data_IF_740547568716
#
_entry.id   IF_740547568716
#
_cell.length_a   1.000
_cell.length_b   1.000
_cell.length_c   1.000
_cell.angle_alpha   90.00
_cell.angle_beta   90.00
_cell.angle_gamma   90.00
#
_symmetry.space_group_name_H-M   'P 1'
#
loop_
_entity.id
_entity.type
_entity.pdbx_description
1 polymer ?
#
# COMPACT_ATOMS: atom_id res chain seq x y z
N UNK A 1 -11.78 8.08 -10.91
CA UNK A 1 -11.76 8.64 -12.32
C UNK A 1 -10.95 9.57 -13.24
N UNK A 2 -11.49 10.95 -13.00
CA UNK A 2 -11.04 11.89 -13.26
C UNK A 2 -9.52 12.40 -13.09
N UNK A 3 -8.80 12.43 -11.77
CA UNK A 3 -7.63 12.41 -11.76
C UNK A 3 -6.62 11.44 -12.30
N UNK A 4 -7.46 9.75 -12.62
CA UNK A 4 -6.54 9.16 -13.29
C UNK A 4 -6.38 9.47 -14.73
N UNK A 5 -7.45 9.79 -15.15
CA UNK A 5 -7.89 10.44 -17.10
C UNK A 5 -6.79 11.50 -17.16
N UNK A 6 -6.78 12.31 -16.21
CA UNK A 6 -5.73 13.38 -16.21
C UNK A 6 -4.27 13.10 -16.45
N UNK A 7 -4.16 11.96 -15.84
CA UNK A 7 -2.53 11.44 -16.07
C UNK A 7 -2.25 10.26 -17.23
N UNK A 8 -3.11 10.92 -18.03
CA UNK A 8 -3.10 10.12 -19.30
C UNK A 8 -3.53 8.44 -19.43
N UNK A 9 -4.60 7.99 -18.59
CA UNK A 9 -4.61 6.81 -18.53
C UNK A 9 -5.81 6.85 -19.35
N UNK A 10 -6.11 5.75 -20.65
CA UNK A 10 -7.01 5.28 -21.03
C UNK A 10 -8.18 4.94 -20.31
N UNK A 11 -9.77 5.34 -20.68
CA UNK A 11 -10.90 4.75 -19.98
C UNK A 11 -10.78 3.14 -19.78
N UNK A 12 -10.60 2.45 -20.95
CA UNK A 12 -10.42 1.11 -20.52
C UNK A 12 -9.45 0.54 -20.07
N UNK A 13 -8.93 1.12 -19.08
CA UNK A 13 -8.25 0.74 -18.08
C UNK A 13 -8.63 0.88 -16.61
N UNK A 14 -10.07 1.69 -16.56
CA UNK A 14 -10.39 2.24 -15.52
C UNK A 14 -12.25 1.29 -15.04
N UNK A 15 -11.79 0.26 -13.99
CA UNK A 15 -12.83 -0.54 -13.27
C UNK A 15 -13.50 0.97 -12.14
N UNK A 16 -14.83 0.91 -12.48
CA UNK A 16 -15.60 1.78 -11.55
C UNK A 16 -16.37 0.68 -10.42
N UNK A 17 -15.34 0.15 -9.53
CA UNK A 17 -16.13 -0.89 -8.89
C UNK A 17 -16.41 -0.14 -7.65
N UNK A 18 -17.46 0.56 -7.50
CA UNK A 18 -18.38 0.78 -6.35
C UNK A 18 -19.36 0.54 -6.36
N UNK A 19 -19.83 -0.25 -5.79
CA UNK A 19 -21.05 -1.12 -5.79
C UNK A 19 -22.43 -0.16 -5.95
N UNK A 20 -22.10 1.00 -4.56
CA UNK A 20 -23.37 1.63 -4.85
C UNK A 20 -23.28 3.00 -5.59
N UNK A 21 -23.22 3.32 -6.32
CA UNK A 21 -23.24 4.98 -7.34
C UNK A 21 -24.28 5.89 -7.40
N UNK A 22 -24.15 7.21 -7.50
CA UNK A 22 -24.73 7.93 -7.97
C UNK A 22 -25.15 8.10 -9.09
N UNK A 23 -26.23 8.77 -9.34
CA UNK A 23 -27.07 8.80 -11.13
C UNK A 23 -25.39 9.53 -11.73
N UNK A 24 -25.59 11.15 -11.20
CA UNK A 24 -24.60 11.75 -11.80
C UNK A 24 -22.83 11.12 -11.93
N UNK A 25 -23.16 10.62 -11.09
CA UNK A 25 -21.29 9.76 -11.08
C UNK A 25 -21.98 8.41 -12.34
N UNK A 26 -22.63 7.69 -12.61
CA UNK A 26 -22.76 6.69 -13.44
C UNK A 26 -22.72 7.43 -14.80
N UNK A 27 -23.38 8.58 -15.27
CA UNK A 27 -23.35 9.49 -16.43
C UNK A 27 -22.05 10.22 -16.61
N UNK A 28 -20.99 10.74 -14.92
CA UNK A 28 -19.91 10.61 -15.30
C UNK A 28 -18.86 9.66 -16.06
N UNK A 29 -19.16 8.42 -15.80
CA UNK A 29 -18.57 7.32 -15.99
C UNK A 29 -18.95 7.01 -17.76
N UNK A 30 -20.17 7.31 -17.60
CA UNK A 30 -20.76 7.33 -19.70
C UNK A 30 -19.87 8.33 -20.26
N UNK A 31 -20.21 9.47 -19.96
CA UNK A 31 -19.45 10.88 -20.73
C UNK A 31 -17.93 10.90 -20.90
N UNK A 32 -17.07 10.07 -19.78
CA UNK A 32 -15.66 10.04 -20.08
C UNK A 32 -15.43 8.61 -20.70
N UNK A 33 -16.38 7.57 -21.28
CA UNK A 33 -15.83 6.60 -21.36
C UNK A 33 -15.58 5.05 -21.00
N UNK A 34 -15.66 5.10 -19.42
CA UNK A 34 -15.83 4.42 -18.54
C UNK A 34 -16.71 3.36 -18.65
N UNK A 35 -16.14 2.14 -19.46
CA UNK A 35 -17.46 1.38 -19.33
C UNK A 35 -17.15 0.49 -18.41
N UNK A 36 -16.66 -0.16 -17.55
CA UNK A 36 -16.57 -1.37 -16.79
C UNK A 36 -17.26 -0.78 -15.10
N UNK A 37 -18.31 -1.18 -15.19
CA UNK A 37 -19.36 -0.89 -13.62
C UNK A 37 -19.34 -1.91 -12.86
N UNK A 38 -19.15 -2.12 -11.55
CA UNK A 38 -19.62 -3.08 -10.52
C UNK A 38 -21.41 -2.73 -10.37
N UNK A 39 -22.02 -3.73 -10.38
CA UNK A 39 -23.65 -3.79 -9.44
C UNK A 39 -23.46 -4.99 -8.54
N UNK A 40 -24.23 -5.30 -7.59
CA UNK A 40 -24.34 -6.42 -6.64
C UNK A 40 -26.12 -6.17 -6.55
N UNK A 41 -26.70 -5.32 -6.61
CA UNK A 41 -28.49 -5.13 -6.10
C UNK A 41 -29.46 -4.70 -7.71
N UNK A 42 -30.74 -4.93 -8.00
CA UNK A 42 -31.09 -4.48 -8.75
C UNK A 42 -31.50 -3.30 -8.64
N UNK A 43 -31.68 -2.09 -7.89
CA UNK A 43 -31.77 -0.53 -7.80
C UNK A 43 -30.35 -0.09 -8.47
N UNK A 44 -29.25 -0.74 -8.40
CA UNK A 44 -28.07 -0.10 -9.30
C UNK A 44 -28.26 -0.97 -10.48
N UNK A 45 -28.28 -1.86 -11.07
CA UNK A 45 -28.53 -1.96 -12.33
C UNK A 45 -29.95 -1.36 -13.09
N UNK A 46 -31.10 -0.94 -12.71
CA UNK A 46 -32.29 0.13 -13.04
C UNK A 46 -30.97 1.29 -13.29
N UNK A 47 -30.54 2.10 -12.10
CA UNK A 47 -29.41 3.17 -12.64
C UNK A 47 -28.33 3.05 -13.70
N UNK A 48 -28.17 2.05 -14.08
CA UNK A 48 -26.95 1.79 -15.00
C UNK A 48 -27.78 1.40 -16.52
N UNK A 49 -29.01 0.81 -16.19
CA UNK A 49 -29.71 0.77 -17.72
C UNK A 49 -30.04 2.20 -18.26
N UNK A 50 -30.83 3.23 -17.14
CA UNK A 50 -31.48 4.40 -17.79
C UNK A 50 -30.07 5.48 -17.94
N UNK A 51 -29.05 5.62 -17.04
CA UNK A 51 -27.64 6.37 -17.29
C UNK A 51 -26.42 5.72 -18.15
N UNK A 52 -26.56 4.62 -18.12
CA UNK A 52 -24.79 4.14 -19.14
C UNK A 52 -24.92 3.11 -19.95
N UNK A 53 -26.46 3.04 -20.94
CA UNK A 53 -26.91 1.49 -21.67
C UNK A 53 -25.63 0.98 -22.31
N UNK A 54 -24.66 1.94 -22.44
CA UNK A 54 -23.30 1.05 -23.25
C UNK A 54 -22.09 0.50 -22.01
N UNK A 55 -22.66 0.65 -20.63
CA UNK A 55 -21.75 -0.44 -19.72
C UNK A 55 -21.84 -1.58 -20.11
N UNK A 56 -20.59 -2.43 -19.96
CA UNK A 56 -19.81 -3.63 -19.13
C UNK A 56 -20.34 -4.17 -17.44
N UNK A 57 -21.42 -4.97 -17.40
CA UNK A 57 -21.37 -4.77 -15.77
C UNK A 57 -20.45 -5.66 -15.43
N UNK A 58 -19.52 -5.87 -14.15
CA UNK A 58 -19.42 -6.92 -13.23
C UNK A 58 -20.12 -6.90 -11.96
N UNK A 59 -20.71 -8.41 -11.61
CA UNK A 59 -21.62 -8.86 -10.89
C UNK A 59 -20.79 -9.07 -9.29
N UNK A 60 -21.00 -8.19 -8.52
CA UNK A 60 -20.10 -8.38 -7.08
C UNK A 60 -21.14 -9.65 -6.32
N UNK A 61 -20.71 -10.26 -5.87
CA UNK A 61 -20.90 -11.59 -4.85
C UNK A 61 -20.24 -11.26 -3.70
N UNK A 62 -21.61 -11.89 -2.73
CA UNK A 62 -20.95 -11.34 -0.93
C UNK A 62 -20.05 -12.62 -0.87
N UNK A 63 -19.42 -12.49 -0.13
CA UNK A 63 -18.06 -13.35 0.72
C UNK A 63 -18.44 -14.07 2.16
N UNK A 64 -17.80 -14.93 2.57
CA UNK A 64 -17.91 -15.23 4.14
C UNK A 64 -16.84 -14.44 4.70
N UNK A 65 -17.12 -13.54 5.76
CA UNK A 65 -16.41 -12.31 6.19
C UNK A 65 -15.98 -12.80 7.93
N UNK A 66 -16.52 -14.21 8.49
CA UNK A 66 -16.42 -14.43 9.45
C UNK A 66 -15.14 -14.00 10.40
N UNK A 67 -13.95 -13.93 9.52
CA UNK A 67 -12.83 -13.73 10.28
C UNK A 67 -11.84 -12.31 9.58
N UNK A 68 -12.85 -11.54 9.02
CA UNK A 68 -11.97 -10.27 8.23
C UNK A 68 -11.76 -9.11 9.03
N UNK A 69 -10.83 -8.19 9.18
CA UNK A 69 -10.91 -7.00 10.38
C UNK A 69 -11.46 -6.16 9.78
N UNK A 70 -11.95 -5.92 8.73
CA UNK A 70 -13.06 -4.97 8.45
C UNK A 70 -14.07 -5.59 7.74
N UNK A 71 -15.09 -5.93 7.92
CA UNK A 71 -16.19 -6.47 7.05
C UNK A 71 -17.05 -5.70 6.62
N UNK A 72 -17.36 -6.10 5.33
CA UNK A 72 -17.32 -5.12 4.18
C UNK A 72 -18.94 -6.02 3.34
N UNK A 73 -19.21 -7.19 3.45
CA UNK A 73 -19.65 -8.27 3.09
C UNK A 73 -21.34 -7.92 3.58
N UNK A 74 -21.73 -7.76 4.96
CA UNK A 74 -22.50 -6.83 5.46
C UNK A 74 -23.64 -5.76 4.64
N UNK A 75 -22.72 -5.64 3.74
CA UNK A 75 -23.10 -3.85 3.10
C UNK A 75 -22.93 -4.09 1.45
N UNK A 76 -22.32 -4.97 1.32
CA UNK A 76 -21.58 -5.14 -0.48
C UNK A 76 -21.58 -7.28 -0.55
N UNK A 77 -22.15 -6.82 -1.78
CA UNK A 77 -21.81 -8.12 -2.52
C UNK A 77 -23.48 -9.15 -2.86
N UNK A 78 -23.99 -9.91 -3.69
CA UNK A 78 -25.26 -10.53 -4.10
C UNK A 78 -24.93 -11.96 -3.39
N UNK A 79 -25.88 -12.55 -2.87
CA UNK A 79 -26.03 -13.83 -2.53
C UNK A 79 -26.08 -14.94 -3.20
N UNK A 80 -25.47 -16.06 -4.01
CA UNK A 80 -25.64 -17.10 -5.13
C UNK A 80 -27.09 -17.28 -5.37
N UNK A 81 -28.43 -17.19 -4.36
CA UNK A 81 -29.36 -16.98 -4.89
C UNK A 81 -30.35 -16.12 -5.63
N UNK A 82 -29.38 -14.49 -5.23
CA UNK A 82 -30.05 -13.63 -5.83
C UNK A 82 -29.07 -13.35 -7.28
N UNK A 83 -27.84 -13.88 -7.09
CA UNK A 83 -27.34 -13.62 -8.58
C UNK A 83 -28.01 -14.37 -9.77
N UNK A 84 -28.58 -15.20 -9.86
CA UNK A 84 -29.24 -15.70 -11.22
C UNK A 84 -30.51 -14.64 -11.52
N UNK A 85 -31.22 -14.15 -10.23
CA UNK A 85 -32.13 -13.07 -10.70
C UNK A 85 -32.05 -12.20 -11.41
N UNK A 86 -30.40 -11.20 -10.59
CA UNK A 86 -29.79 -10.28 -11.37
C UNK A 86 -29.57 -10.25 -12.22
N UNK A 87 -29.00 -11.57 -13.17
CA UNK A 87 -28.36 -11.96 -14.33
C UNK A 87 -29.60 -12.29 -15.59
N UNK A 88 -30.75 -12.70 -14.81
CA UNK A 88 -31.85 -12.51 -16.11
C UNK A 88 -32.69 -10.94 -16.22
N UNK A 89 -32.44 -10.27 -14.91
CA UNK A 89 -32.76 -8.51 -15.32
C UNK A 89 -32.22 -8.16 -15.80
N UNK A 90 -30.69 -8.02 -15.96
CA UNK A 90 -29.89 -7.38 -16.71
C UNK A 90 -30.26 -8.05 -18.38
N UNK A 91 -29.98 -9.34 -18.67
CA UNK A 91 -30.79 -10.01 -19.75
C UNK A 91 -31.66 -9.58 -20.39
N UNK A 92 -32.98 -9.30 -19.61
CA UNK A 92 -34.56 -8.38 -19.68
C UNK A 92 -33.25 -7.08 -20.09
N UNK A 93 -33.33 -6.55 -19.81
CA UNK A 93 -32.69 -5.36 -19.73
C UNK A 93 -31.74 -4.89 -20.93
N UNK A 94 -31.22 -5.50 -21.70
CA UNK A 94 -30.59 -5.75 -22.67
C UNK A 94 -28.87 -5.02 -22.35
N UNK A 95 -28.28 -4.73 -20.79
CA UNK A 95 -26.90 -4.98 -20.35
C UNK A 95 -26.43 -6.40 -20.05
N UNK A 96 -25.11 -6.06 -20.13
CA UNK A 96 -24.24 -7.04 -20.49
C UNK A 96 -23.46 -7.18 -19.45
N UNK A 97 -23.48 -8.20 -19.06
CA UNK A 97 -22.79 -8.84 -17.70
C UNK A 97 -21.59 -9.53 -17.90
N UNK A 98 -20.15 -9.05 -17.91
CA UNK A 98 -18.98 -9.63 -18.53
C UNK A 98 -18.36 -10.11 -17.49
N UNK A 99 -18.64 -10.48 -16.41
CA UNK A 99 -17.60 -10.74 -15.51
C UNK A 99 -18.54 -11.13 -13.81
N UNK A 100 -17.80 -11.18 -12.62
CA UNK A 100 -17.71 -11.38 -11.37
C UNK A 100 -17.02 -10.47 -10.83
N UNK A 101 -16.98 -10.26 -9.52
CA UNK A 101 -16.01 -10.03 -8.54
C UNK A 101 -16.39 -10.48 -6.97
N UNK A 102 -15.72 -10.20 -6.74
CA UNK A 102 -15.79 -10.41 -4.83
C UNK A 102 -14.91 -9.43 -4.18
N UNK A 103 -14.85 -9.26 -2.61
CA UNK A 103 -13.88 -9.02 -2.14
C UNK A 103 -14.26 -9.27 -0.58
N UNK A 104 -13.07 -9.79 -0.28
CA UNK A 104 -12.83 -10.78 1.40
C UNK A 104 -12.32 -9.98 2.66
N UNK A 105 -12.42 -8.47 2.15
CA UNK A 105 -11.81 -7.18 3.17
C UNK A 105 -10.26 -7.64 3.59
N UNK A 106 -10.01 -6.51 4.33
CA UNK A 106 -8.33 -6.44 4.60
C UNK A 106 -8.02 -7.24 5.34
N UNK A 107 -6.94 -7.95 5.79
CA UNK A 107 -6.85 -8.68 7.12
C UNK A 107 -7.46 -9.84 7.56
N UNK A 108 -7.93 -10.42 6.26
CA UNK A 108 -8.57 -11.97 6.30
C UNK A 108 -7.16 -13.02 6.31
N UNK A 109 -7.40 -13.57 7.68
CA UNK A 109 -6.42 -14.52 8.53
C UNK A 109 -6.78 -16.00 7.57
N UNK A 110 -8.09 -16.22 7.07
CA UNK A 110 -8.46 -17.05 6.64
C UNK A 110 -8.41 -17.06 5.14
N UNK A 111 -7.09 -17.89 4.54
CA UNK A 111 -7.65 -18.51 3.14
C UNK A 111 -8.35 -18.78 2.57
N UNK A 112 -9.29 -19.80 3.14
CA UNK A 112 -10.35 -20.68 2.65
C UNK A 112 -11.18 -19.99 2.13
N UNK A 113 -11.44 -18.22 2.48
CA UNK A 113 -12.16 -17.70 1.55
C UNK A 113 -12.04 -16.93 0.10
N UNK A 114 -10.84 -17.24 -0.25
CA UNK A 114 -10.40 -17.06 -1.06
C UNK A 114 -10.62 -17.95 -2.49
N UNK A 115 -10.56 -19.11 -2.04
CA UNK A 115 -10.51 -20.83 -2.77
C UNK A 115 -12.24 -20.93 -3.01
N UNK A 116 -13.19 -20.79 -1.87
CA UNK A 116 -14.17 -20.23 -2.13
C UNK A 116 -15.37 -19.54 -2.63
N UNK A 117 -14.66 -18.60 -2.78
CA UNK A 117 -14.54 -16.96 -3.68
C UNK A 117 -14.63 -17.25 -4.88
N UNK A 118 -13.70 -17.44 -5.36
CA UNK A 118 -13.23 -18.36 -6.39
C UNK A 118 -13.99 -19.58 -7.41
N UNK A 119 -14.59 -20.54 -6.21
CA UNK A 119 -15.32 -21.31 -6.68
C UNK A 119 -16.88 -20.89 -6.82
N UNK A 120 -17.65 -19.92 -5.93
CA UNK A 120 -18.75 -19.10 -6.08
C UNK A 120 -18.66 -18.21 -6.91
N UNK A 121 -17.88 -17.72 -7.74
CA UNK A 121 -17.38 -17.20 -9.33
C UNK A 121 -17.70 -17.74 -10.27
N UNK A 122 -17.29 -18.89 -10.30
CA UNK A 122 -17.45 -20.11 -11.21
C UNK A 122 -18.82 -20.48 -11.16
N UNK A 123 -19.41 -20.80 -10.00
CA UNK A 123 -21.09 -21.17 -10.35
C UNK A 123 -21.60 -19.55 -11.21
N UNK A 124 -21.19 -18.55 -10.69
CA UNK A 124 -21.93 -17.33 -11.67
C UNK A 124 -21.82 -17.67 -12.41
N UNK A 125 -20.13 -17.82 -13.15
CA UNK A 125 -20.16 -17.42 -14.27
C UNK A 125 -20.96 -18.68 -15.52
N UNK A 126 -21.02 -20.12 -14.64
CA UNK A 126 -22.03 -21.17 -15.38
C UNK A 126 -23.44 -20.44 -15.41
N UNK A 127 -24.30 -19.76 -14.19
CA UNK A 127 -25.40 -19.10 -14.27
C UNK A 127 -24.92 -18.19 -15.41
N UNK A 128 -24.28 -17.21 -15.96
CA UNK A 128 -24.50 -16.26 -16.75
C UNK A 128 -23.90 -17.33 -18.26
N UNK A 129 -23.33 -18.00 -18.58
CA UNK A 129 -23.36 -18.84 -19.84
C UNK A 129 -25.15 -19.50 -19.55
N UNK A 130 -25.30 -19.81 -19.21
CA UNK A 130 -26.93 -20.27 -19.67
C UNK A 130 -27.84 -19.18 -19.77
N UNK A 131 -27.76 -17.87 -19.14
CA UNK A 131 -28.68 -17.18 -20.00
C UNK A 131 -28.16 -15.86 -20.61
N UNK A 132 -27.11 -16.52 -21.55
CA UNK A 132 -26.35 -16.35 -22.48
C UNK A 132 -25.55 -14.84 -22.61
N UNK A 133 -24.44 -14.63 -20.99
CA UNK A 133 -23.95 -13.91 -20.92
C UNK A 133 -22.50 -13.98 -21.58
N UNK A 134 -21.94 -13.38 -22.00
CA UNK A 134 -20.21 -13.96 -22.46
C UNK A 134 -19.26 -12.99 -21.12
N UNK A 135 -19.71 -13.96 -19.92
CA UNK A 135 -18.49 -13.41 -18.93
C UNK A 135 -17.06 -13.74 -19.17
N UNK A 136 -16.10 -12.84 -19.39
CA UNK A 136 -14.46 -12.66 -19.59
C UNK A 136 -13.56 -12.24 -18.31
N UNK A 137 -14.38 -11.83 -17.76
CA UNK A 137 -13.38 -11.01 -16.39
C UNK A 137 -13.77 -11.56 -15.07
N UNK A 138 -13.02 -12.20 -14.43
CA UNK A 138 -12.79 -12.41 -12.51
C UNK A 138 -11.96 -11.44 -11.91
N UNK A 139 -12.71 -10.51 -10.93
CA UNK A 139 -11.88 -9.61 -10.28
C UNK A 139 -12.01 -10.13 -8.68
N UNK A 140 -10.66 -10.28 -8.55
CA UNK A 140 -10.45 -11.06 -7.72
C UNK A 140 -10.55 -9.97 -6.07
N UNK A 141 -10.93 -9.03 -5.94
CA UNK A 141 -10.56 -8.01 -5.08
C UNK A 141 -9.46 -7.29 -4.76
N UNK A 142 -9.43 -6.95 -3.32
CA UNK A 142 -8.11 -6.77 -2.77
C UNK A 142 -8.72 -6.75 -1.02
N UNK A 143 -7.45 -6.08 -0.34
CA UNK A 143 -7.38 -6.52 0.70
C UNK A 143 -6.00 -7.41 1.18
N UNK A 144 -5.26 -7.88 -0.15
CA UNK A 144 -4.21 -8.02 -0.25
C UNK A 144 -2.77 -7.30 1.38
N UNK A 145 -2.30 -7.91 2.06
CA UNK A 145 -1.69 -7.31 2.70
C UNK A 145 -0.74 -6.13 2.20
N UNK A 146 0.10 -5.41 2.52
CA UNK A 146 1.19 -4.64 1.97
C UNK A 146 2.60 -4.53 2.86
N UNK A 147 2.56 -5.60 4.12
CA UNK A 147 3.81 -6.00 5.13
C UNK A 147 3.90 -7.54 4.94
N UNK A 148 5.14 -7.83 5.00
CA UNK A 148 5.77 -8.96 5.61
C UNK A 148 5.65 -9.86 6.80
N UNK A 149 5.37 -8.78 7.96
CA UNK A 149 5.22 -9.18 8.99
C UNK A 149 3.25 -9.13 9.21
N UNK A 150 2.92 -9.23 8.92
CA UNK A 150 1.46 -9.82 8.27
C UNK A 150 1.04 -10.94 9.15
N UNK A 151 -0.19 -11.24 9.64
CA UNK A 151 -0.21 -12.70 10.07
C UNK A 151 -0.61 -13.82 8.95
N UNK A 152 -0.97 -13.11 7.50
CA UNK A 152 -1.10 -14.40 6.45
C UNK A 152 -0.22 -13.55 5.39
N UNK A 153 0.68 -13.42 4.50
CA UNK A 153 1.95 -13.30 3.61
C UNK A 153 1.06 -13.50 2.48
N UNK A 154 1.48 -12.03 1.51
CA UNK A 154 1.25 -11.99 0.07
C UNK A 154 1.44 -13.13 -0.39
N UNK A 155 2.44 -14.02 -0.40
CA UNK A 155 3.00 -14.96 -1.35
C UNK A 155 1.85 -16.19 -0.73
N UNK A 156 1.31 -16.44 0.60
CA UNK A 156 0.39 -17.44 0.58
C UNK A 156 -0.87 -17.45 0.13
N UNK A 157 -1.37 -16.05 0.28
CA UNK A 157 -2.08 -15.57 -0.64
C UNK A 157 -2.41 -16.15 -2.12
N UNK A 158 -1.35 -15.69 -2.60
CA UNK A 158 -1.47 -15.98 -4.13
C UNK A 158 -1.71 -17.06 -4.65
N UNK A 159 -0.24 -18.15 -3.59
CA UNK A 159 -0.41 -19.46 -3.60
C UNK A 159 -1.83 -20.28 -3.77
N UNK A 160 -2.75 -19.70 -3.11
CA UNK A 160 -3.72 -20.43 -2.67
C UNK A 160 -4.75 -19.88 -3.78
N UNK A 161 -4.89 -18.73 -4.40
CA UNK A 161 -5.56 -18.02 -5.31
C UNK A 161 -4.96 -18.77 -6.68
N UNK A 162 -3.96 -18.73 -6.56
CA UNK A 162 -3.43 -19.70 -8.01
C UNK A 162 -3.90 -20.80 -8.66
N UNK A 163 -3.79 -21.59 -6.95
CA UNK A 163 -4.48 -23.32 -6.97
C UNK A 163 -5.48 -23.36 -7.01
N UNK A 164 -6.48 -22.39 -6.88
CA UNK A 164 -8.15 -22.57 -7.19
C UNK A 164 -8.34 -21.57 -8.52
N UNK A 165 -7.22 -19.97 -9.45
CA UNK A 165 -7.32 -20.19 -10.48
C UNK A 165 -6.97 -21.43 -11.75
N UNK A 166 -6.58 -21.81 -11.42
CA UNK A 166 -6.09 -23.50 -11.93
C UNK A 166 -7.12 -24.11 -11.79
N UNK A 167 -7.90 -24.52 -10.99
CA UNK A 167 -9.04 -25.58 -10.51
C UNK A 167 -10.42 -24.96 -11.49
N UNK A 168 -10.56 -23.83 -11.32
CA UNK A 168 -11.62 -23.17 -11.81
C UNK A 168 -11.35 -22.22 -13.15
N UNK A 169 -10.55 -21.92 -13.42
CA UNK A 169 -10.34 -20.99 -14.25
C UNK A 169 -8.74 -21.09 -14.90
N UNK A 170 -9.24 -22.12 -15.35
CA UNK A 170 -7.34 -22.50 -16.38
C UNK A 170 -6.92 -22.07 -17.36
N UNK A 171 -6.02 -21.84 -17.52
CA UNK A 171 -5.18 -21.15 -18.63
C UNK A 171 -5.71 -21.46 -20.05
N UNK A 172 -6.47 -20.61 -21.04
CA UNK A 172 -6.66 -20.23 -21.93
C UNK A 172 -8.38 -20.61 -22.17
N UNK A 173 -8.89 -20.80 -20.81
CA UNK A 173 -10.40 -20.01 -20.92
C UNK A 173 -10.99 -19.14 -20.82
N UNK A 174 -10.41 -18.14 -21.60
CA UNK A 174 -11.16 -16.80 -22.24
C UNK A 174 -11.17 -16.32 -21.11
N UNK A 175 -10.81 -16.03 -19.98
CA UNK A 175 -11.04 -15.37 -18.96
C UNK A 175 -9.89 -14.28 -18.40
N UNK A 176 -9.60 -12.91 -18.49
CA UNK A 176 -8.86 -12.28 -17.78
C UNK A 176 -9.32 -11.72 -16.36
N UNK A 177 -8.07 -12.21 -15.39
CA UNK A 177 -8.08 -12.09 -14.48
C UNK A 177 -7.42 -10.51 -13.53
N UNK A 178 -8.15 -9.58 -12.67
CA UNK A 178 -8.01 -8.63 -12.27
C UNK A 178 -7.83 -8.53 -10.65
N UNK A 179 -6.95 -7.37 -10.33
CA UNK A 179 -7.21 -7.84 -8.72
C UNK A 179 -6.60 -6.28 -8.32
N UNK A 180 -7.42 -5.46 -7.26
CA UNK A 180 -7.51 -4.24 -6.39
C UNK A 180 -6.44 -4.42 -5.76
N UNK A 181 -5.60 -4.01 -6.23
CA UNK A 181 -4.32 -4.11 -5.02
C UNK A 181 -3.88 -2.66 -4.19
N UNK A 182 -4.57 -2.12 -3.57
CA UNK A 182 -4.54 -0.85 -2.31
C UNK A 182 -3.37 -1.16 -1.32
N UNK A 183 -3.64 -1.19 -0.18
CA UNK A 183 -2.56 -1.18 0.75
C UNK A 183 -1.60 -2.08 0.14
N UNK A 184 -1.48 -2.97 -0.63
CA UNK A 184 0.24 -3.70 -0.49
C UNK A 184 0.91 -2.62 -1.77
N UNK A 185 0.30 -1.77 -2.29
CA UNK A 185 1.44 -1.19 -3.23
C UNK A 185 1.84 0.31 -2.49
N UNK A 186 1.20 1.05 -1.27
CA UNK A 186 1.85 1.88 -0.33
C UNK A 186 1.67 1.91 1.04
N UNK A 187 1.71 0.87 1.39
CA UNK A 187 1.66 0.61 3.03
C UNK A 187 3.02 1.09 3.49
N UNK A 188 3.78 0.07 2.90
CA UNK A 188 5.86 0.36 3.36
C UNK A 188 6.36 1.51 2.70
N UNK A 189 5.79 1.79 1.61
CA UNK A 189 6.22 2.96 0.72
C UNK A 189 6.51 4.57 1.62
N UNK A 190 6.07 4.54 2.70
CA UNK A 190 5.35 5.88 3.70
C UNK A 190 6.08 5.56 5.11
N UNK A 191 6.33 6.61 5.41
CA UNK A 191 7.29 7.04 6.84
C UNK A 191 6.98 8.52 6.84
N UNK A 192 6.40 8.24 8.37
CA UNK A 192 5.46 9.80 9.09
C UNK A 192 6.42 10.02 10.16
N UNK A 193 6.58 11.08 10.26
CA UNK A 193 7.86 12.06 11.24
C UNK A 193 6.82 12.91 11.91
N UNK A 194 6.53 13.00 13.11
CA UNK A 194 5.30 13.83 14.34
C UNK A 194 6.39 14.42 15.10
N UNK A 195 6.42 15.71 15.34
CA UNK A 195 6.49 16.51 16.78
C UNK A 195 5.75 16.57 18.09
N UNK A 196 6.05 16.23 19.25
CA UNK A 196 5.78 16.54 20.43
C UNK A 196 5.25 17.33 20.61
N UNK A 197 3.93 18.20 20.80
CA UNK A 197 3.52 19.00 20.83
C UNK A 197 2.96 19.91 22.60
N UNK A 198 2.81 19.01 23.04
CA UNK A 198 2.74 19.07 24.69
C UNK A 198 2.84 17.77 25.20
N UNK A 199 3.74 17.98 26.65
CA UNK A 199 3.68 16.33 27.58
C UNK A 199 3.29 17.03 28.80
N UNK A 200 2.26 16.21 29.63
CA UNK A 200 1.40 16.06 30.75
C UNK A 200 2.42 14.66 31.59
N UNK A 201 2.86 14.93 33.00
CA UNK A 201 2.61 13.82 33.87
C UNK A 201 2.15 13.94 34.71
N UNK A 202 1.24 12.30 34.75
CA UNK A 202 -0.02 11.92 35.51
C UNK A 202 0.39 11.14 36.78
N UNK A 203 0.39 11.89 37.56
CA UNK A 203 0.32 11.12 39.03
C UNK A 203 -0.23 9.83 39.00
N UNK A 204 -0.52 8.35 39.27
CA UNK A 204 -1.35 7.34 39.71
C UNK A 204 -1.93 7.80 41.01
N UNK A 205 -2.98 8.30 41.46
CA UNK A 205 -3.13 7.85 42.92
C UNK A 205 -3.25 6.60 42.67
N UNK A 206 -2.89 6.00 43.91
CA UNK A 206 -3.31 3.92 44.65
C UNK A 206 -3.39 5.11 45.76
N UNK A 207 -5.20 4.91 46.12
CA UNK A 207 -5.72 4.74 47.05
C UNK A 207 -5.24 3.16 47.91
N UNK A 208 -4.49 3.19 49.03
CA UNK A 208 -4.26 1.99 50.06
C UNK A 208 -3.02 1.48 49.40
N UNK A 209 -2.19 1.71 49.17
CA UNK A 209 -0.92 0.47 49.12
C UNK A 209 -0.06 1.95 49.87
N UNK A 210 0.73 1.36 51.10
CA UNK A 210 2.15 2.45 52.14
C UNK A 210 3.05 1.57 51.12
N UNK A 211 3.93 2.64 51.42
CA UNK A 211 5.28 2.94 50.48
C UNK A 211 5.83 2.19 50.76
N UNK A 212 6.43 0.94 50.35
CA UNK A 212 7.84 0.32 49.86
C UNK A 212 8.51 0.53 48.75
N UNK A 213 9.69 1.37 48.62
CA UNK A 213 10.36 2.20 47.79
C UNK A 213 9.29 3.17 47.04
N UNK A 214 9.93 4.68 47.44
CA UNK A 214 8.85 5.55 47.18
C UNK A 214 9.48 6.39 46.38
N UNK A 215 8.61 5.75 45.27
CA UNK A 215 8.71 6.37 43.83
C UNK A 215 7.19 6.57 43.00
N UNK A 216 6.38 7.17 43.45
CA UNK A 216 4.95 7.35 42.64
C UNK A 216 4.94 6.69 41.45
N UNK A 217 3.97 5.97 40.79
CA UNK A 217 4.11 5.65 39.42
C UNK A 217 3.58 6.46 39.00
N UNK A 218 4.14 6.99 37.79
CA UNK A 218 4.01 8.15 36.89
C UNK A 218 3.45 7.84 35.58
N UNK A 219 2.87 8.21 34.87
CA UNK A 219 2.27 8.07 33.49
C UNK A 219 2.57 9.03 32.07
N UNK A 220 3.44 9.32 31.60
CA UNK A 220 3.60 10.30 30.78
C UNK A 220 1.99 10.46 29.65
N UNK A 221 1.96 11.57 29.70
CA UNK A 221 1.19 11.58 28.12
C UNK A 221 1.55 12.99 27.22
N UNK A 222 2.15 12.62 26.28
CA UNK A 222 2.75 13.33 25.15
C UNK A 222 1.42 13.56 24.10
N UNK A 223 0.76 14.42 23.47
CA UNK A 223 0.38 15.09 22.84
C UNK A 223 0.81 15.42 21.68
N UNK A 224 0.77 14.77 20.04
CA UNK A 224 1.51 15.08 19.02
C UNK A 224 0.68 15.97 17.97
N UNK A 225 1.37 16.57 16.83
CA UNK A 225 1.02 17.38 16.09
C UNK A 225 0.01 17.00 14.80
N UNK A 226 -0.65 15.72 15.01
CA UNK A 226 -1.26 14.39 14.25
C UNK A 226 -1.71 13.40 15.20
N UNK A 227 -3.40 13.18 14.87
CA UNK A 227 -4.37 12.35 15.58
C UNK A 227 -4.88 11.66 14.81
N UNK A 228 -5.91 11.08 15.41
CA UNK A 228 -6.56 9.85 14.39
C UNK A 228 -7.54 10.34 14.04
N UNK A 229 -8.13 12.05 14.15
CA UNK A 229 -8.81 12.48 12.83
C UNK A 229 -8.23 13.26 11.58
N UNK A 230 -7.07 12.92 11.52
CA UNK A 230 -6.41 13.05 10.44
C UNK A 230 -5.23 11.75 10.31
N UNK A 231 -3.76 11.67 10.32
CA UNK A 231 -2.86 11.05 9.65
C UNK A 231 -2.85 9.48 10.35
N UNK A 232 -3.51 9.51 11.60
CA UNK A 232 -3.73 8.58 12.54
C UNK A 232 -5.08 7.43 12.35
N UNK A 233 -6.17 7.86 11.06
CA UNK A 233 -7.26 7.41 11.17
C UNK A 233 -7.16 5.78 11.19
N UNK A 234 -6.28 5.20 11.10
CA UNK A 234 -6.18 3.96 10.66
C UNK A 234 -6.42 2.97 12.07
N UNK A 235 -5.85 4.26 13.20
CA UNK A 235 -6.21 3.61 14.48
C UNK A 235 -7.58 2.94 14.99
N UNK A 236 -8.85 3.93 14.52
CA UNK A 236 -10.26 4.14 13.92
C UNK A 236 -10.75 3.30 13.50
N UNK A 237 -10.30 2.70 12.12
CA UNK A 237 -11.01 2.06 10.92
C UNK A 237 -10.01 0.67 11.25
N UNK A 238 -9.10 0.28 11.00
CA UNK A 238 -7.97 -0.45 10.51
C UNK A 238 -7.57 -1.58 11.64
N UNK A 239 -8.46 -0.70 13.17
CA UNK A 239 -8.24 -1.15 14.53
C UNK A 239 -5.88 -1.71 14.56
N UNK A 240 -5.50 -0.77 14.04
CA UNK A 240 -3.89 -1.08 13.81
C UNK A 240 -3.12 0.59 14.67
N UNK A 241 -2.57 -0.47 15.88
CA UNK A 241 -2.31 1.07 16.80
C UNK A 241 -0.60 1.11 16.38
N UNK A 242 -0.16 2.16 16.35
CA UNK A 242 1.08 2.21 15.24
C UNK A 242 2.16 1.77 16.19
N UNK A 243 3.40 1.58 15.96
CA UNK A 243 4.72 1.88 16.77
C UNK A 243 5.12 3.45 16.39
N UNK A 244 5.93 3.51 17.79
CA UNK A 244 6.10 4.99 17.15
C UNK A 244 7.93 4.24 17.35
N UNK A 245 8.61 4.64 16.35
CA UNK A 245 10.02 4.84 16.78
C UNK A 245 10.80 5.94 16.73
N UNK A 246 12.04 5.75 17.94
CA UNK A 246 12.73 7.32 18.00
C UNK A 246 13.93 7.93 17.34
N UNK A 247 13.29 8.85 16.67
CA UNK A 247 14.86 9.28 15.92
C UNK A 247 15.98 9.08 16.26
N UNK A 248 16.38 9.75 18.07
CA UNK A 248 17.53 9.24 18.52
C UNK A 248 17.40 8.25 19.59
N UNK A 249 18.46 6.88 18.84
CA UNK A 249 18.40 6.21 19.93
C UNK A 249 18.74 6.13 21.21
N UNK A 250 17.88 5.85 21.96
CA UNK A 250 17.84 6.19 23.56
C UNK A 250 19.78 4.99 23.86
N UNK A 251 20.53 5.71 25.00
CA UNK A 251 21.58 4.65 25.25
C UNK A 251 20.50 3.23 26.24
N UNK A 252 21.39 2.55 26.26
CA UNK A 252 20.54 1.20 26.95
C UNK A 252 20.29 1.46 28.27
N UNK A 253 21.05 2.29 28.77
CA UNK A 253 20.54 2.43 30.16
C UNK A 253 19.53 3.49 30.66
N UNK A 254 18.74 4.33 30.17
CA UNK A 254 17.65 5.50 29.92
C UNK A 254 16.35 4.36 30.99
N UNK A 255 15.89 5.18 31.73
CA UNK A 255 14.63 4.88 32.44
C UNK A 255 13.88 5.04 31.55
N UNK A 256 12.73 3.76 31.54
CA UNK A 256 11.01 4.06 30.98
C UNK A 256 10.20 4.13 31.50
N UNK A 257 9.64 4.81 30.62
CA UNK A 257 8.11 4.96 31.67
C UNK A 257 6.70 5.16 30.89
N UNK A 258 5.67 4.47 31.74
CA UNK A 258 4.60 4.26 31.23
C UNK A 258 3.87 5.52 30.21
N UNK A 259 3.88 5.28 28.61
CA UNK A 259 3.33 6.42 28.27
C UNK A 259 2.34 6.19 27.12
N UNK A 260 1.66 6.81 26.90
CA UNK A 260 0.44 7.49 26.20
C UNK A 260 0.80 8.58 25.16
N UNK A 261 0.25 8.12 23.59
CA UNK A 261 0.52 9.46 22.81
C UNK A 261 -1.40 9.60 22.10
N UNK A 262 -1.41 10.98 22.06
CA UNK A 262 -2.82 11.20 21.93
C UNK A 262 -2.50 12.75 20.60
N UNK A 263 -4.02 12.73 19.96
CA UNK A 263 -3.36 13.61 18.80
C UNK A 263 -3.84 15.09 19.58
N UNK A 264 -4.01 16.37 18.66
CA UNK A 264 -3.94 18.06 18.74
C UNK A 264 -5.48 17.89 19.34
N UNK A 265 -6.57 17.26 18.77
CA UNK A 265 -7.50 17.36 19.12
C UNK A 265 -8.34 17.10 20.87
N UNK A 266 -9.40 18.09 21.07
CA UNK A 266 -9.81 18.18 22.95
C UNK A 266 -10.67 16.97 22.63
N UNK A 267 -10.64 15.63 22.18
CA UNK A 267 -11.68 14.78 22.43
C UNK A 267 -11.20 13.54 23.32
N UNK A 268 -11.47 12.71 23.75
CA UNK A 268 -11.16 11.58 24.56
C UNK A 268 -10.86 10.47 23.77
N UNK A 269 -11.26 9.93 22.51
CA UNK A 269 -10.76 9.42 21.29
C UNK A 269 -9.60 9.99 20.67
N UNK A 270 -9.21 10.77 20.63
CA UNK A 270 -8.03 11.57 19.61
C UNK A 270 -6.59 10.77 20.70
N UNK A 271 -6.66 9.37 20.50
CA UNK A 271 -5.71 8.13 21.41
C UNK A 271 -4.88 7.67 20.15
N UNK A 272 -3.83 7.82 20.08
CA UNK A 272 -2.94 7.20 18.63
C UNK A 272 -2.53 6.00 19.50
N UNK A 273 -1.76 6.10 20.44
CA UNK A 273 -1.48 4.84 21.67
C UNK A 273 -1.56 4.84 22.71
N UNK A 274 -1.29 3.83 23.61
CA UNK A 274 -1.47 3.44 25.03
C UNK A 274 -0.45 2.25 25.48
N UNK A 275 -0.47 2.33 26.27
CA UNK A 275 0.26 1.23 27.36
C UNK A 275 2.01 1.17 26.39
N UNK A 276 2.05 2.14 26.23
CA UNK A 276 3.64 2.42 25.58
C UNK A 276 5.28 2.10 26.97
N UNK A 277 5.90 2.07 26.96
CA UNK A 277 7.17 2.03 27.65
C UNK A 277 8.64 2.75 26.37
N UNK A 278 8.37 4.32 27.18
CA UNK A 278 8.85 5.26 26.44
C UNK A 278 9.65 5.86 27.23
N UNK A 279 11.34 5.95 26.63
CA UNK A 279 12.37 7.16 27.46
C UNK A 279 11.66 8.35 27.93
N UNK A 280 12.25 9.10 28.63
CA UNK A 280 11.47 10.83 28.87
C UNK A 280 11.22 11.51 27.51
N UNK A 281 10.95 12.35 26.87
CA UNK A 281 10.94 12.21 25.71
C UNK A 281 10.41 14.05 25.98
N UNK A 282 10.88 14.93 25.34
CA UNK A 282 10.51 16.50 25.77
C UNK A 282 9.25 17.32 24.49
N UNK A 283 9.05 18.20 24.74
CA UNK A 283 8.36 19.18 23.53
C UNK A 283 9.22 19.62 22.46
N UNK A 284 8.76 19.02 21.43
CA UNK A 284 9.71 19.27 20.21
C UNK A 284 10.84 18.23 19.77
N UNK A 285 10.62 16.97 20.37
CA UNK A 285 11.15 16.12 19.73
C UNK A 285 10.32 15.49 18.93
N UNK A 286 10.81 14.25 18.18
CA UNK A 286 10.59 13.57 16.56
C UNK A 286 9.97 11.98 17.02
N UNK A 287 8.65 11.97 16.79
CA UNK A 287 8.51 10.13 16.53
C UNK A 287 8.71 9.92 15.19
N UNK A 288 9.01 8.46 14.91
CA UNK A 288 8.75 8.07 13.40
C UNK A 288 7.47 7.15 13.23
N UNK A 289 6.90 7.06 12.46
CA UNK A 289 6.28 5.93 12.25
C UNK A 289 6.24 5.70 10.91
N UNK A 290 7.06 4.32 10.51
CA UNK A 290 6.93 3.52 9.65
C UNK A 290 5.38 2.77 8.34
N UNK A 291 5.38 2.34 7.79
CA UNK A 291 4.54 1.65 7.14
C UNK A 291 3.35 2.46 7.26
N UNK A 292 3.09 4.04 7.59
CA UNK A 292 1.90 4.63 7.24
C UNK A 292 1.74 5.17 5.80
N UNK A 293 1.46 4.43 5.06
CA UNK A 293 0.86 5.30 3.33
C UNK A 293 -0.33 4.31 2.94
N UNK A 294 -0.84 3.45 3.60
CA UNK A 294 -2.20 3.18 3.18
C UNK A 294 -3.27 3.53 4.41
N UNK A 295 -4.68 4.05 4.19
CA UNK A 295 -5.64 5.01 4.65
C UNK A 295 -5.12 6.03 5.54
N UNK A 296 -4.04 7.18 4.91
CA UNK A 296 -3.74 7.71 5.85
C UNK A 296 -3.76 9.36 5.87
N UNK A 297 -3.19 9.11 4.57
CA UNK A 297 -2.70 11.40 3.67
C UNK A 297 -4.43 10.79 2.90
N UNK A 298 -4.71 12.05 3.25
CA UNK A 298 -5.89 12.58 2.38
C UNK A 298 -7.94 11.70 2.48
N UNK A 299 -7.69 11.16 3.88
CA UNK A 299 -8.73 10.54 4.70
C UNK A 299 -8.73 11.71 5.90
N UNK A 300 -7.80 12.64 5.81
CA UNK A 300 -7.65 13.60 7.05
C UNK A 300 -9.25 14.71 7.29
N UNK A 301 -9.56 14.43 8.07
CA UNK A 301 -11.19 15.65 8.49
C UNK A 301 -10.06 16.76 8.54
N UNK A 302 -10.74 18.07 7.79
CA UNK A 302 -9.92 19.10 8.89
C UNK A 302 -10.44 19.86 9.59
N UNK A 303 -10.95 19.28 10.84
CA UNK A 303 -11.47 19.73 12.02
C UNK A 303 -9.79 19.99 12.81
N UNK A 304 -10.18 20.95 13.50
CA UNK A 304 -8.87 21.49 13.72
C UNK A 304 -8.07 22.49 13.04
N UNK A 305 -8.20 22.60 11.57
CA UNK A 305 -7.04 23.55 11.01
C UNK A 305 -6.11 23.26 10.97
N UNK A 306 -5.42 22.06 11.06
CA UNK A 306 -4.29 20.84 10.61
C UNK A 306 -4.08 21.25 9.56
N UNK A 307 -2.61 22.02 9.46
CA UNK A 307 -1.67 22.04 7.65
C UNK A 307 -2.21 20.17 7.06
N UNK A 308 -2.12 20.20 5.49
CA UNK A 308 -2.06 19.01 5.18
C UNK A 308 -0.45 18.42 4.91
N UNK A 309 -0.35 16.99 5.73
CA UNK A 309 0.96 16.77 6.07
C UNK A 309 1.81 17.00 4.64
N UNK A 310 3.09 17.73 4.65
CA UNK A 310 3.88 17.99 3.34
C UNK A 310 4.44 16.36 3.25
N UNK A 311 4.34 15.89 1.62
CA UNK A 311 4.62 14.80 1.56
C UNK A 311 6.21 14.88 0.79
N UNK A 312 6.75 14.60 0.98
CA UNK A 312 8.53 14.17 0.13
C UNK A 312 8.78 12.96 0.09
N UNK A 313 8.66 13.05 -1.58
CA UNK A 313 8.79 11.58 -2.67
C UNK A 313 10.34 12.03 -2.51
N UNK A 314 10.37 10.87 -2.30
CA UNK A 314 12.02 10.30 -2.82
C UNK A 314 12.17 9.02 -4.07
N UNK A 315 13.04 8.56 -4.42
CA UNK A 315 13.79 7.52 -5.81
C UNK A 315 15.10 7.51 -6.13
N UNK A 316 15.57 5.83 -5.69
CA UNK A 316 16.92 5.52 -5.53
C UNK A 316 16.92 5.98 -7.51
N UNK A 317 18.39 6.25 -7.64
CA UNK A 317 18.77 6.09 -8.91
C UNK A 317 18.73 4.66 -9.90
N UNK A 318 18.69 3.51 -9.03
CA UNK A 318 18.79 2.07 -9.36
C UNK A 318 16.57 2.05 -9.86
N UNK A 319 16.19 2.82 -8.98
CA UNK A 319 14.93 2.33 -9.04
C UNK A 319 14.24 3.31 -10.08
N UNK A 320 15.06 4.14 -10.31
CA UNK A 320 14.33 4.78 -11.74
C UNK A 320 14.70 4.52 -12.57
N UNK A 321 16.04 4.21 -12.81
CA UNK A 321 16.47 3.16 -14.30
C UNK A 321 15.43 2.05 -14.40
N UNK A 322 15.20 1.09 -13.67
CA UNK A 322 14.43 0.17 -13.43
C UNK A 322 13.02 0.52 -14.23
N UNK A 323 12.41 1.50 -13.69
CA UNK A 323 11.13 2.22 -14.00
C UNK A 323 11.12 2.50 -15.30
N UNK A 324 12.93 3.07 -15.89
CA UNK A 324 12.73 3.71 -16.86
C UNK A 324 12.80 2.97 -18.33
N UNK A 325 13.42 1.52 -18.32
CA UNK A 325 13.34 0.08 -19.20
C UNK A 325 12.18 -0.40 -19.28
N UNK A 326 11.11 -0.03 -18.52
CA UNK A 326 9.61 -0.43 -18.39
C UNK A 326 8.62 0.73 -19.05
N UNK A 327 8.85 1.75 -18.97
CA UNK A 327 7.99 2.91 -19.63
C UNK A 327 8.51 3.59 -20.76
N UNK A 328 9.38 3.64 -21.04
CA UNK A 328 10.19 3.96 -22.12
C UNK A 328 10.40 2.92 -23.30
N UNK A 329 10.01 2.73 -24.44
CA UNK A 329 10.72 2.26 -25.78
C UNK A 329 11.95 2.43 -25.20
N UNK A 330 12.87 0.93 -25.50
CA UNK A 330 14.22 1.35 -26.02
C UNK A 330 14.42 2.09 -27.26
N UNK A 331 15.26 3.50 -26.64
CA UNK A 331 15.61 4.88 -27.62
C UNK A 331 16.49 3.84 -28.72
N UNK A 332 16.11 4.08 -29.71
CA UNK A 332 17.07 3.42 -30.94
C UNK A 332 18.16 4.09 -30.74
N UNK A 333 19.74 3.69 -30.72
CA UNK A 333 20.45 4.29 -30.80
C UNK A 333 20.64 4.69 -32.92
N UNK A 334 20.27 5.95 -32.50
CA UNK A 334 20.75 6.93 -33.67
C UNK A 334 21.82 7.13 -33.58
N UNK A 335 22.69 6.98 -33.91
CA UNK A 335 24.19 7.18 -34.78
C UNK A 335 24.70 8.55 -34.46
N UNK A 336 24.14 9.02 -33.86
CA UNK A 336 24.40 10.88 -33.28
C UNK A 336 25.96 10.70 -33.15
N UNK A 337 27.16 10.72 -33.81
CA UNK A 337 28.44 11.47 -33.67
C UNK A 337 28.37 12.91 -33.69
N UNK A 338 28.54 13.58 -32.45
CA UNK A 338 28.97 15.33 -32.75
C UNK A 338 27.36 16.16 -32.18
N UNK A 339 27.00 15.46 -30.59
CA UNK A 339 26.80 16.81 -30.09
C UNK A 339 26.85 16.70 -28.12
N UNK A 340 27.12 17.74 -28.00
CA UNK A 340 27.93 17.75 -26.46
C UNK A 340 26.77 18.09 -25.67
N UNK A 341 26.17 16.58 -25.16
CA UNK A 341 25.79 16.29 -23.36
C UNK A 341 25.38 17.70 -22.53
N UNK A 342 24.51 18.73 -22.47
CA UNK A 342 25.18 19.54 -21.19
C UNK A 342 25.33 18.55 -20.01
N UNK A 343 25.91 19.01 -19.21
CA UNK A 343 26.84 18.70 -17.71
C UNK A 343 25.48 18.77 -16.82
N UNK A 344 24.30 17.48 -16.57
CA UNK A 344 24.24 18.16 -14.94
C UNK A 344 24.63 18.21 -13.83
N UNK A 345 24.65 19.77 -13.23
CA UNK A 345 25.46 19.90 -12.14
C UNK A 345 24.75 18.48 -10.78
N UNK A 346 24.68 17.27 -11.25
CA UNK A 346 24.18 16.82 -9.81
C UNK A 346 25.89 17.14 -9.04
N UNK A 347 25.41 17.43 -7.87
CA UNK A 347 26.63 17.34 -5.93
C UNK A 347 26.90 15.82 -6.20
N UNK A 348 28.13 15.51 -6.53
CA UNK A 348 28.67 14.09 -6.05
C UNK A 348 29.44 14.50 -4.46
N UNK A 349 28.03 13.91 -3.74
CA UNK A 349 29.06 13.64 -1.84
C UNK A 349 29.66 11.92 -2.17
N UNK A 350 31.09 12.59 -2.52
CA UNK A 350 31.74 11.36 -1.79
C UNK A 350 32.65 11.61 -0.48
N UNK A 351 32.31 10.39 0.28
CA UNK A 351 33.09 10.07 1.40
C UNK A 351 32.62 11.09 2.83
N UNK A 352 32.64 10.68 3.79
CA UNK A 352 32.43 11.13 4.95
C UNK A 352 33.50 11.62 5.76
N UNK A 353 33.62 13.46 6.15
CA UNK A 353 34.49 13.49 6.95
C UNK A 353 34.00 14.21 7.79
N UNK A 354 33.57 13.59 9.43
CA UNK A 354 33.37 13.90 10.72
C UNK A 354 33.93 15.25 11.02
N UNK A 355 33.56 16.56 11.11
CA UNK A 355 33.68 17.91 11.75
C UNK A 355 32.57 18.24 12.25
N UNK A 356 32.35 18.37 13.19
CA UNK A 356 30.65 18.90 14.26
C UNK A 356 30.77 20.30 14.08
N UNK A 357 29.88 20.86 13.72
CA UNK A 357 29.47 22.42 13.99
C UNK A 357 29.21 22.97 15.34
N UNK A 358 30.23 23.67 15.55
CA UNK A 358 30.47 24.61 17.07
C UNK A 358 29.56 26.19 16.06
N UNK A 359 28.42 26.39 16.91
CA UNK A 359 27.42 27.20 16.70
C UNK A 359 27.46 28.36 17.68
N UNK A 360 28.32 29.79 17.21
CA UNK A 360 28.17 30.86 18.34
C UNK A 360 27.46 31.76 16.85
N UNK A 361 26.88 33.39 17.20
CA UNK A 361 25.56 33.64 16.63
C UNK A 361 26.16 34.24 15.72
N UNK A 362 24.97 34.45 14.85
CA UNK A 362 25.03 35.14 13.71
C UNK A 362 24.79 37.19 14.12
N UNK A 363 25.60 37.39 13.53
CA UNK A 363 25.61 39.05 13.18
C UNK A 363 24.21 40.09 12.29
N UNK A 364 23.26 41.06 12.32
CA UNK A 364 22.44 41.14 11.36
C UNK A 364 23.03 41.91 10.51
N UNK A 365 22.61 41.60 9.17
CA UNK A 365 23.14 42.52 7.92
C UNK A 365 21.60 42.64 6.91
N UNK A 366 21.18 43.82 6.34
CA UNK A 366 20.19 44.12 5.60
C UNK A 366 20.39 43.57 3.94
N UNK A 367 19.49 43.26 3.65
CA UNK A 367 19.87 43.26 2.06
C UNK A 367 19.58 44.60 1.52
N UNK A 368 19.83 44.73 0.06
CA UNK A 368 20.15 45.76 -1.12
C UNK A 368 20.36 45.52 -2.46
N UNK A 369 19.92 45.56 -3.58
CA UNK A 369 19.17 45.18 -4.59
C UNK A 369 20.79 45.00 -5.95
N UNK A 370 20.56 44.21 -6.45
CA UNK A 370 21.07 44.43 -8.10
C UNK A 370 22.16 43.98 -8.83
N UNK A 371 22.63 43.57 -9.57
CA UNK A 371 23.82 42.49 -10.49
C UNK A 371 24.82 42.87 -11.25
N UNK A 372 24.96 42.36 -12.06
CA UNK A 372 26.06 40.95 -12.24
C UNK A 372 27.06 40.61 -12.61
N UNK A 373 28.00 39.93 -12.72
CA UNK A 373 29.21 39.08 -13.17
C UNK A 373 29.77 37.94 -13.39
N UNK A 374 29.84 37.10 -14.03
CA UNK A 374 30.35 35.75 -13.79
C UNK A 374 31.92 36.10 -14.20
N UNK A 375 32.49 35.30 -13.05
CA UNK A 375 34.25 34.78 -13.78
C UNK A 375 34.71 33.24 -12.53
N UNK A 376 35.26 32.55 -13.54
CA UNK A 376 35.67 31.32 -13.15
C UNK A 376 37.05 31.59 -12.97
N UNK A 377 37.95 30.90 -11.97
CA UNK A 377 39.12 30.45 -11.65
C UNK A 377 39.23 28.57 -10.60
N UNK A 378 39.84 27.89 -11.35
CA UNK A 378 40.32 26.64 -11.07
C UNK A 378 41.61 26.32 -10.48
N UNK A 379 41.77 26.01 -9.37
CA UNK A 379 43.23 24.68 -8.97
C UNK A 379 42.91 23.80 -8.05
N UNK A 380 43.83 22.83 -8.56
CA UNK A 380 44.10 21.38 -8.16
C UNK A 380 45.21 21.55 -6.65
N UNK A 381 45.02 20.66 -6.10
CA UNK A 381 46.40 19.81 -5.40
C UNK A 381 45.79 18.82 -5.11
N UNK A 382 46.07 17.89 -5.07
CA UNK A 382 46.70 16.15 -4.42
C UNK A 382 47.51 16.03 -3.17
N UNK A 383 47.22 15.14 -2.67
CA UNK A 383 47.75 14.31 -1.41
C UNK A 383 47.05 12.76 -0.79
N UNK A 384 47.61 12.03 -0.84
CA UNK A 384 47.04 10.98 -0.26
C UNK A 384 47.89 10.23 0.55
N UNK A 385 48.33 9.17 2.06
CA UNK A 385 47.11 7.91 1.97
C UNK A 385 47.04 8.10 3.50
N UNK A 386 47.30 6.74 4.35
CA UNK A 386 46.82 5.35 4.28
C UNK A 386 45.74 4.84 4.17
N UNK A 387 46.08 3.73 4.48
CA UNK A 387 44.61 2.38 4.95
C UNK A 387 43.92 2.27 5.69
N UNK A 388 42.79 1.57 6.13
CA UNK A 388 42.17 0.86 7.19
C UNK A 388 41.22 -0.41 6.95
N UNK A 389 41.49 -1.44 6.90
CA UNK A 389 40.79 -2.65 6.74
C UNK A 389 39.37 -2.32 7.40
N UNK A 390 38.66 -2.74 7.03
CA UNK A 390 36.62 -2.62 7.14
C UNK A 390 36.08 -3.96 6.83
N UNK A 391 35.70 -4.79 7.72
CA UNK A 391 35.04 -6.18 8.31
C UNK A 391 33.69 -6.14 7.18
N UNK A 392 33.17 -7.31 6.01
CA UNK A 392 32.04 -7.26 5.83
C UNK A 392 30.97 -7.49 6.48
N UNK A 393 30.05 -6.16 6.47
CA UNK A 393 28.40 -6.37 6.72
C UNK A 393 27.70 -6.20 5.31
N UNK A 394 27.03 -7.64 5.36
CA UNK A 394 26.10 -7.19 4.29
C UNK A 394 24.63 -6.62 4.30
N UNK A 395 24.40 -5.85 3.33
CA UNK A 395 23.85 -4.94 3.16
C UNK A 395 23.06 -5.48 2.31
N UNK A 396 21.71 -6.06 2.92
CA UNK A 396 20.27 -6.91 2.15
C UNK A 396 19.36 -5.76 1.51
N UNK A 397 19.45 -5.82 -0.09
CA UNK A 397 19.18 -4.98 -0.81
C UNK A 397 17.60 -5.87 -1.62
N UNK A 398 16.73 -5.31 -1.28
CA UNK A 398 15.33 -5.17 -1.37
C UNK A 398 15.35 -4.85 -3.10
N UNK A 399 15.56 -5.65 -3.84
CA UNK A 399 14.80 -5.92 -5.11
C UNK A 399 13.39 -6.41 -5.02
N UNK A 400 12.39 -5.75 -5.52
CA UNK A 400 10.94 -6.17 -5.30
C UNK A 400 10.92 -6.89 -6.60
N UNK A 401 11.08 -8.26 -5.55
CA UNK A 401 10.75 -9.85 -6.80
C UNK A 401 9.02 -9.67 -7.33
N UNK A 402 8.85 -9.60 -8.48
CA UNK A 402 7.52 -10.14 -8.93
C UNK A 402 6.86 -11.02 -8.61
N UNK A 403 6.61 -11.37 -7.21
CA UNK A 403 5.63 -12.66 -7.06
C UNK A 403 4.01 -12.26 -8.10
N UNK A 404 4.13 -12.13 -9.56
CA UNK A 404 3.68 -12.01 -10.20
C UNK A 404 2.16 -13.34 -10.12
N UNK A 405 1.23 -12.62 -9.39
CA UNK A 405 -0.57 -12.71 -9.55
C UNK A 405 -0.22 -13.09 -11.41
N UNK A 406 -0.83 -14.14 -12.02
CA UNK A 406 -0.55 -14.43 -13.31
C UNK A 406 -0.86 -13.38 -14.29
N UNK A 407 -0.02 -12.90 -14.71
CA UNK A 407 0.24 -11.74 -16.21
C UNK A 407 0.89 -12.26 -17.43
N UNK A 408 0.13 -12.50 -18.46
CA UNK A 408 0.33 -12.89 -19.60
C UNK A 408 1.84 -12.68 -20.42
N UNK A 409 2.36 -13.73 -20.07
CA UNK A 409 3.97 -13.91 -20.33
C UNK A 409 3.41 -14.31 -22.26
N UNK A 410 3.77 -13.59 -22.78
CA UNK A 410 4.14 -13.52 -24.48
C UNK A 410 5.76 -13.78 -24.48
N UNK A 411 5.91 -15.57 -24.45
CA UNK A 411 7.37 -15.58 -24.88
C UNK A 411 7.61 -15.70 -26.55
N UNK A 412 8.83 -14.68 -26.83
CA UNK A 412 9.12 -15.37 -28.12
C UNK A 412 10.58 -16.05 -28.29
N UNK A 413 10.00 -16.94 -29.29
CA UNK A 413 11.05 -17.73 -28.99
C UNK A 413 12.68 -18.22 -29.29
N UNK A 414 13.54 -18.94 -29.13
CA UNK A 414 14.74 -19.32 -29.48
C UNK A 414 15.86 -18.39 -28.56
N UNK A 415 17.49 -19.05 -28.30
CA UNK A 415 17.53 -20.33 -28.70
C UNK A 415 18.31 -20.91 -27.72
N UNK A 416 18.66 -22.06 -27.67
CA UNK A 416 18.99 -23.35 -26.80
C UNK A 416 20.62 -22.69 -25.96
N UNK A 417 20.82 -23.41 -24.99
CA UNK A 417 22.15 -23.61 -24.66
C UNK A 417 22.00 -25.09 -23.27
N UNK A 418 22.11 -26.58 -23.54
CA UNK A 418 22.04 -27.48 -22.66
C UNK A 418 23.37 -26.41 -21.57
N UNK A 419 22.89 -27.55 -20.00
CA UNK A 419 23.94 -27.57 -18.99
C UNK A 419 22.92 -28.92 -18.83
N UNK A 420 23.45 -30.34 -18.35
CA UNK A 420 22.91 -31.20 -17.71
C UNK A 420 23.68 -31.63 -16.23
N UNK A 421 23.13 -31.42 -15.17
CA UNK A 421 23.30 -32.20 -14.21
C UNK A 421 22.80 -32.76 -13.08
N UNK A 422 23.29 -33.78 -13.06
CA UNK A 422 21.90 -35.03 -12.06
C UNK A 422 21.69 -34.78 -11.03
N UNK A 423 20.75 -35.55 -10.86
CA UNK A 423 20.05 -34.93 -9.37
C UNK A 423 18.88 -36.31 -8.62
N UNK A 424 19.24 -37.58 -9.35
CA UNK A 424 17.67 -38.13 -9.08
C UNK A 424 17.85 -38.78 -7.64
N UNK A 425 16.76 -38.67 -7.06
CA UNK A 425 16.52 -39.43 -5.52
C UNK A 425 14.58 -40.81 -5.76
N UNK A 426 15.03 -41.27 -5.68
CA UNK A 426 13.55 -42.57 -5.97
C UNK A 426 12.84 -42.26 -4.93
N UNK A 427 11.33 -42.64 -5.23
CA UNK A 427 10.47 -42.91 -4.65
C UNK A 427 10.56 -44.36 -3.37
N UNK A 428 9.52 -44.30 -2.57
CA UNK A 428 9.61 -46.02 -2.04
C UNK A 428 8.69 -45.71 -0.84
N UNK A 429 7.99 -46.77 -1.06
CA UNK A 429 6.63 -46.78 -0.93
C UNK A 429 6.67 -46.89 0.67
N UNK A 430 5.21 -46.37 1.53
CA UNK A 430 4.32 -46.42 3.18
C UNK A 430 5.24 -47.88 3.80
N UNK A 431 5.54 -46.71 4.78
CA UNK A 431 4.95 -47.94 6.73
C UNK A 431 4.37 -46.43 7.28
N UNK A 432 3.86 -47.00 8.86
CA UNK A 432 3.69 -46.08 9.99
C UNK A 432 5.51 -46.56 10.60
N UNK A 433 5.35 -45.22 11.60
CA UNK A 433 5.15 -45.32 13.10
C UNK A 433 5.44 -43.70 13.87
N UNK A 434 4.33 -43.38 14.97
CA UNK A 434 4.35 -42.97 16.13
C UNK A 434 5.63 -42.01 16.37
N UNK A 435 4.77 -40.08 16.53
CA UNK A 435 5.00 -39.46 17.33
C UNK A 435 5.59 -39.46 18.48
N UNK A 436 7.01 -39.16 19.15
CA UNK A 436 7.20 -38.67 20.48
C UNK A 436 7.56 -37.37 20.27
#
# INVERSE_FOLDING_TARGET
MELVQRIGVPASKIVYANPCKQIAQIKYAAKHGVRLLSFDNEAELAKVVKSHPSAKLVLCIATDESHSLSPLSFKFGASLKSCRHLLENAKRSHVEVVGVSFHIGSGCPDLHAYTQSIADARLVFEMGAELGHGMHILDLGGGFPGLEGAKVRFEEIASVINSALDLYFPEGCGVDILARLGRYYVTSAFTLAVSIIAKKEVLLDQPGREEENGSTPKTIVYHLGEGVYGIFNSVLFDNMCPTPILQKKSSAEQPLYSSSLWGPVADGRDRVAEGLWLPQLHVGDWLVFENMGAYTVGMASPLGGTQTCRVTYAMSRVAWEALRGQLLPAEQEEDAEGMCKPLSCGWEITDTLCVGPVFTPASIITYQHSPPSITCSSVHHLSAPPECELGSRNFTFFTARSSLLRTKKRYVSENTWDILTEGRYLWRDDTEIQLY
#
